data_IF_909479292777
#
_entry.id   IF_909479292777
#
_cell.length_a   1.000
_cell.length_b   1.000
_cell.length_c   1.000
_cell.angle_alpha   90.00
_cell.angle_beta   90.00
_cell.angle_gamma   90.00
#
_symmetry.space_group_name_H-M   'P 1'
#
loop_
_entity.id
_entity.type
_entity.pdbx_description
1 polymer ?
#
# COMPACT_ATOMS: atom_id res chain seq x y z
N UNK A 1 14.26 8.66 0.52
CA UNK A 1 13.07 8.78 0.93
C UNK A 1 12.18 7.33 1.18
N UNK A 2 11.23 7.67 1.93
CA UNK A 2 10.83 6.32 2.58
C UNK A 2 9.08 6.51 2.12
N UNK A 3 8.91 5.50 0.91
CA UNK A 3 7.48 5.27 0.05
C UNK A 3 6.71 4.00 1.49
N UNK A 4 5.67 4.46 1.32
CA UNK A 4 5.22 3.58 1.98
C UNK A 4 4.26 2.85 1.12
N UNK A 5 3.86 1.36 0.61
CA UNK A 5 3.12 0.88 -0.63
C UNK A 5 2.19 -0.01 -0.32
N UNK A 6 0.93 0.12 -0.23
CA UNK A 6 -0.39 -0.61 -0.13
C UNK A 6 -0.43 -1.54 -1.17
N UNK A 7 -0.64 -2.98 -1.47
CA UNK A 7 -0.14 -3.74 -2.47
C UNK A 7 -1.38 -4.80 -2.28
N UNK A 8 -2.71 -4.51 -3.23
CA UNK A 8 -4.55 -5.42 -2.46
C UNK A 8 -4.16 -6.88 -3.32
N UNK A 9 -3.34 -7.39 -4.28
CA UNK A 9 -3.13 -8.66 -4.98
C UNK A 9 -1.29 -8.63 -4.64
N UNK A 10 -1.23 -10.25 -5.31
CA UNK A 10 0.60 -10.42 -5.62
C UNK A 10 0.41 -10.48 -6.97
N UNK A 11 -0.26 -10.27 -8.09
CA UNK A 11 -0.24 -9.83 -9.10
C UNK A 11 0.25 -8.49 -9.77
N UNK A 12 -0.22 -7.61 -9.27
CA UNK A 12 -0.28 -6.49 -9.08
C UNK A 12 0.33 -5.45 -8.28
N UNK A 13 1.68 -5.92 -8.88
CA UNK A 13 2.95 -4.85 -7.54
C UNK A 13 3.49 -3.88 -8.13
N UNK A 14 4.03 -2.89 -7.28
CA UNK A 14 4.50 -1.70 -7.79
C UNK A 14 5.51 -1.33 -8.77
N UNK A 15 5.95 -2.68 -9.62
CA UNK A 15 6.09 -2.90 -11.06
C UNK A 15 7.02 -1.69 -11.18
N UNK A 16 7.34 -1.14 -12.31
CA UNK A 16 8.16 -0.21 -12.46
C UNK A 16 8.74 0.88 -11.43
N UNK A 17 7.87 1.72 -10.83
CA UNK A 17 7.60 2.64 -9.25
C UNK A 17 8.86 1.82 -8.71
N UNK A 18 8.75 0.73 -8.01
CA UNK A 18 10.14 -0.18 -7.25
C UNK A 18 11.21 0.20 -8.10
N UNK A 19 11.37 -0.68 -9.24
CA UNK A 19 12.72 -0.22 -10.10
C UNK A 19 13.33 1.49 -9.97
N UNK A 20 12.18 2.64 -10.27
CA UNK A 20 12.18 4.22 -10.16
C UNK A 20 12.70 4.15 -8.47
N UNK A 21 11.87 4.09 -7.65
CA UNK A 21 12.92 4.20 -6.36
C UNK A 21 13.92 4.12 -5.94
N UNK A 22 13.95 2.94 -6.76
CA UNK A 22 15.67 2.09 -6.18
C UNK A 22 16.68 2.81 -6.77
N UNK A 23 16.48 3.00 -8.38
CA UNK A 23 17.58 3.95 -9.18
C UNK A 23 17.90 5.34 -8.45
N UNK A 24 16.54 5.87 -7.54
CA UNK A 24 16.41 7.40 -6.78
C UNK A 24 16.66 7.27 -5.63
N UNK A 25 17.74 5.81 -5.36
CA UNK A 25 18.39 5.56 -3.80
C UNK A 25 16.90 6.02 -3.01
N UNK A 26 16.12 5.39 -2.81
CA UNK A 26 14.93 5.48 -2.15
C UNK A 26 14.50 4.30 -1.86
N UNK A 27 13.62 3.87 -0.45
CA UNK A 27 13.07 3.06 0.46
C UNK A 27 11.41 2.48 0.14
N UNK A 28 11.50 1.52 0.09
CA UNK A 28 10.06 1.58 0.11
C UNK A 28 9.80 0.12 1.08
N UNK A 29 8.92 0.25 1.97
CA UNK A 29 8.20 -0.59 2.56
C UNK A 29 6.85 -0.89 2.43
N UNK A 30 6.82 -2.50 2.06
CA UNK A 30 5.49 -2.63 0.95
C UNK A 30 4.61 -3.70 2.19
N UNK A 31 3.21 -3.04 2.06
CA UNK A 31 2.51 -4.27 2.99
C UNK A 31 1.55 -4.61 2.50
N UNK A 32 0.99 -5.57 2.63
CA UNK A 32 0.42 -6.48 1.45
C UNK A 32 -1.21 -6.91 1.80
N UNK A 33 -2.20 -6.01 1.85
CA UNK A 33 -2.97 -5.34 2.58
C UNK A 33 -3.93 -7.02 2.43
N UNK A 34 -3.71 -7.69 1.48
CA UNK A 34 -4.51 -9.11 0.94
C UNK A 34 -3.93 -10.39 1.76
N UNK A 35 -2.92 -9.95 2.64
CA UNK A 35 -2.49 -10.53 4.19
C UNK A 35 -3.02 -10.48 5.61
N UNK A 36 -4.02 -9.46 5.67
CA UNK A 36 -4.11 -8.71 6.56
C UNK A 36 -2.43 -8.19 7.66
N UNK A 37 -1.57 -7.80 6.69
CA UNK A 37 -0.61 -6.71 7.01
C UNK A 37 -1.01 -5.82 7.84
N UNK A 38 -0.09 -5.71 8.97
CA UNK A 38 -0.55 -4.74 9.71
C UNK A 38 -0.30 -2.92 9.06
N UNK A 39 -0.86 -1.96 8.75
CA UNK A 39 -0.70 -0.97 8.57
C UNK A 39 0.39 0.05 9.63
N UNK A 40 1.13 0.38 9.28
CA UNK A 40 2.27 0.90 9.81
C UNK A 40 2.23 2.58 10.16
N UNK A 41 2.46 3.45 10.92
CA UNK A 41 2.33 4.79 11.59
C UNK A 41 2.87 4.81 10.41
N UNK A 42 2.18 6.04 9.51
CA UNK A 42 2.30 6.87 8.31
C UNK A 42 3.72 8.15 8.50
N UNK A 43 3.89 8.62 9.88
CA UNK A 43 4.32 9.79 10.24
C UNK A 43 6.10 9.38 9.38
N UNK A 44 6.57 8.45 9.45
CA UNK A 44 7.76 8.38 9.15
C UNK A 44 8.14 8.21 7.35
N UNK A 45 6.91 7.96 6.47
CA UNK A 45 6.84 8.39 5.25
C UNK A 45 6.50 9.12 4.54
N UNK A 46 8.05 9.78 3.72
CA UNK A 46 7.61 10.79 2.54
C UNK A 46 6.41 10.93 1.99
N UNK A 47 6.01 9.21 1.30
CA UNK A 47 5.13 9.22 0.05
C UNK A 47 4.05 7.73 0.89
N UNK A 48 2.57 7.73 0.32
CA UNK A 48 1.88 6.60 0.63
C UNK A 48 1.53 6.47 -1.35
N UNK A 49 1.66 5.43 -1.28
CA UNK A 49 1.56 4.75 -2.60
C UNK A 49 0.91 3.66 -2.73
N UNK A 50 -0.86 3.74 -3.66
CA UNK A 50 -1.64 2.69 -3.02
C UNK A 50 -1.76 1.92 -4.34
N UNK A 51 -1.49 0.75 -4.73
CA UNK A 51 -1.95 -0.33 -5.89
C UNK A 51 -2.75 -0.28 -6.10
N UNK A 52 -3.67 -0.77 -7.57
CA UNK A 52 -4.49 -1.49 -7.75
C UNK A 52 -5.11 -2.69 -7.28
N UNK A 53 -6.08 -2.97 -7.46
CA UNK A 53 -6.70 -4.40 -7.48
C UNK A 53 -8.05 -4.36 -8.19
N UNK A 54 -8.37 -6.30 -7.54
CA UNK A 54 -9.48 -6.22 -8.63
C UNK A 54 -11.11 -5.83 -7.12
N UNK A 55 -10.96 -5.56 -6.20
CA UNK A 55 -12.12 -4.99 -5.41
C UNK A 55 -12.62 -3.52 -5.59
N UNK A 56 -14.37 -3.48 -5.02
CA UNK A 56 -14.16 -2.16 -4.91
C UNK A 56 -14.29 -1.61 -3.33
N UNK A 57 -14.13 -0.60 -3.17
CA UNK A 57 -14.08 0.12 -2.00
C UNK A 57 -15.24 0.20 -1.07
N UNK A 58 -16.32 -0.84 -1.10
CA UNK A 58 -17.55 -1.06 -0.35
C UNK A 58 -17.02 -2.16 -0.41
N UNK A 59 -16.27 -3.18 -0.99
CA UNK A 59 -16.17 -4.81 -0.32
C UNK A 59 -15.66 -5.06 0.88
N UNK A 60 -16.14 -4.70 2.46
CA UNK A 60 -15.72 -4.60 3.17
C UNK A 60 -16.05 -5.92 3.78
N UNK A 61 -16.47 -6.95 3.41
CA UNK A 61 -16.68 -8.14 4.09
C UNK A 61 -15.98 -9.41 3.05
N UNK A 62 -15.74 -8.77 2.22
CA UNK A 62 -14.94 -9.86 1.56
C UNK A 62 -13.59 -9.43 1.66
N UNK A 63 -13.20 -7.97 1.88
CA UNK A 63 -12.00 -7.14 1.75
C UNK A 63 -11.69 -6.90 3.32
N UNK A 64 -11.74 -7.25 4.39
CA UNK A 64 -11.34 -6.42 5.88
C UNK A 64 -10.53 -5.48 6.05
N UNK A 65 -9.68 -5.68 5.24
CA UNK A 65 -8.32 -4.34 5.66
C UNK A 65 -9.05 -3.37 5.01
N UNK A 66 -10.08 -3.17 3.85
CA UNK A 66 -10.34 -1.91 3.35
C UNK A 66 -10.83 -0.40 4.26
N UNK A 67 -11.81 -0.94 5.30
CA UNK A 67 -11.81 -0.05 6.48
C UNK A 67 -10.49 0.55 7.01
N UNK A 68 -9.39 0.05 7.66
CA UNK A 68 -8.36 0.43 7.95
C UNK A 68 -7.39 1.04 7.06
N UNK A 69 -7.31 0.83 5.65
CA UNK A 69 -7.16 1.57 4.87
C UNK A 69 -7.47 3.06 4.42
N UNK A 70 -8.29 2.87 4.32
CA UNK A 70 -9.80 4.14 4.17
C UNK A 70 -9.32 4.90 5.64
N UNK A 71 -9.04 4.39 6.56
CA UNK A 71 -9.02 5.24 7.86
C UNK A 71 -7.33 5.46 7.74
N UNK A 72 -6.38 5.24 7.36
CA UNK A 72 -5.23 5.42 7.36
C UNK A 72 -4.77 6.87 6.25
N UNK A 73 -5.83 6.43 4.99
CA UNK A 73 -5.07 7.43 4.28
C UNK A 73 -5.88 8.79 4.54
N UNK A 74 -7.43 8.92 5.04
CA UNK A 74 -8.28 10.12 5.31
C UNK A 74 -7.01 10.98 6.50
N UNK A 75 -6.02 10.57 6.69
CA UNK A 75 -4.72 11.71 7.90
C UNK A 75 -4.03 12.75 7.24
#
# INVERSE_FOLDING_TARGET
>A
MRVLVFQHTPVEPSAAFATHAKTAGDSMNIVHLYRDDPIPDLAPYSHLMVMGGPMDVWEVEANPWIPAEIDAIAR
#
